data_IF_825177812344
#
_entry.id   IF_825177812344
#
_cell.length_a   1.000
_cell.length_b   1.000
_cell.length_c   1.000
_cell.angle_alpha   90.00
_cell.angle_beta   90.00
_cell.angle_gamma   90.00
#
_symmetry.space_group_name_H-M   'P 1'
#
loop_
_entity.id
_entity.type
_entity.pdbx_description
1 polymer ?
#
# COMPACT_ATOMS: atom_id res chain seq x y z
N UNK A 1 1.15 9.64 6.00
CA UNK A 1 0.87 11.35 6.21
C UNK A 1 0.45 12.36 7.44
N UNK A 2 0.35 13.35 7.51
CA UNK A 2 0.23 13.73 8.86
C UNK A 2 -0.59 14.87 8.52
N UNK A 3 -1.77 15.25 9.09
CA UNK A 3 -2.23 16.04 9.26
C UNK A 3 -2.86 17.04 10.47
N UNK A 4 -2.65 18.03 10.96
CA UNK A 4 -3.08 18.81 12.03
C UNK A 4 -4.38 19.41 12.00
N UNK A 5 -5.43 19.13 12.80
CA UNK A 5 -6.89 19.48 12.83
C UNK A 5 -6.63 20.50 14.09
N UNK A 6 -7.25 22.09 13.73
CA UNK A 6 -7.26 22.99 14.67
C UNK A 6 -8.43 23.33 15.14
N UNK A 7 -9.45 22.03 14.74
CA UNK A 7 -11.11 22.50 14.56
C UNK A 7 -11.39 21.53 16.26
N UNK A 8 -11.14 19.81 15.72
CA UNK A 8 -11.11 19.40 16.79
C UNK A 8 -10.34 18.82 17.17
N UNK A 9 -10.58 17.98 18.33
CA UNK A 9 -9.35 16.90 19.04
C UNK A 9 -8.85 15.82 18.89
N UNK A 10 -7.70 15.08 18.17
CA UNK A 10 -7.24 13.63 17.56
C UNK A 10 -8.13 12.66 18.47
N UNK A 11 -7.95 12.83 19.85
CA UNK A 11 -8.14 11.94 20.88
C UNK A 11 -7.16 11.09 21.73
N UNK A 12 -6.79 11.32 22.81
CA UNK A 12 -5.89 10.77 23.69
C UNK A 12 -5.90 8.91 23.60
N UNK A 13 -7.01 8.86 23.81
CA UNK A 13 -7.60 7.27 23.57
C UNK A 13 -7.59 6.83 21.68
N UNK A 14 -6.75 6.47 21.39
CA UNK A 14 -6.81 5.68 20.36
C UNK A 14 -6.61 4.30 19.82
N UNK A 15 -6.88 3.43 18.85
CA UNK A 15 -6.78 2.32 18.95
C UNK A 15 -5.85 1.76 18.48
N UNK A 16 -5.21 0.60 18.30
CA UNK A 16 -3.95 -0.02 18.09
C UNK A 16 -4.04 0.04 16.60
N UNK A 17 -5.20 -0.38 15.63
CA UNK A 17 -5.59 -1.03 14.47
C UNK A 17 -6.50 0.02 13.73
N UNK A 18 -5.56 0.76 12.67
CA UNK A 18 -6.80 1.50 11.62
C UNK A 18 -7.95 0.96 11.57
N UNK A 19 -9.29 1.45 12.12
CA UNK A 19 -10.57 0.60 11.74
C UNK A 19 -11.51 1.86 10.75
N UNK A 20 -10.98 2.70 10.03
CA UNK A 20 -11.76 3.26 9.02
C UNK A 20 -10.71 3.89 8.45
N UNK A 21 -11.37 4.25 7.06
CA UNK A 21 -10.79 4.93 5.99
C UNK A 21 -11.49 5.76 5.24
N UNK A 22 -10.78 6.31 4.45
CA UNK A 22 -11.00 7.58 3.30
C UNK A 22 -10.47 7.61 2.15
N UNK A 23 -11.69 7.77 0.78
CA UNK A 23 -11.06 8.00 -0.44
C UNK A 23 -11.46 9.09 -0.45
N UNK A 24 -10.26 9.61 -2.01
CA UNK A 24 -10.61 10.91 -3.27
C UNK A 24 -11.61 10.45 -4.04
N UNK A 25 -12.61 10.55 -3.68
CA UNK A 25 -14.44 10.21 -4.51
C UNK A 25 -14.21 10.91 -5.78
N UNK A 26 -13.42 12.07 -5.80
CA UNK A 26 -13.28 12.64 -6.97
C UNK A 26 -12.33 11.69 -8.12
N UNK A 27 -11.36 11.40 -7.63
CA UNK A 27 -10.20 10.91 -8.27
C UNK A 27 -11.15 9.52 -8.85
N UNK A 28 -11.97 8.68 -8.19
CA UNK A 28 -12.54 7.20 -8.34
C UNK A 28 -14.03 8.02 -9.64
N UNK A 29 -14.19 9.52 -9.49
CA UNK A 29 -15.15 10.00 -10.38
C UNK A 29 -14.93 10.98 -11.51
N UNK A 30 -13.16 10.83 -12.04
CA UNK A 30 -12.33 11.21 -13.06
C UNK A 30 -12.01 12.65 -12.86
N UNK A 31 -12.50 13.65 -11.25
CA UNK A 31 -12.22 14.71 -11.27
C UNK A 31 -10.71 14.95 -10.14
N UNK A 32 -10.06 13.70 -10.26
CA UNK A 32 -8.45 13.74 -9.97
C UNK A 32 -8.02 12.94 -10.99
N UNK A 33 -6.91 12.96 -11.27
CA UNK A 33 -5.65 11.94 -11.92
C UNK A 33 -5.03 10.75 -10.53
N UNK A 34 -5.35 10.82 -9.56
CA UNK A 34 -5.38 10.16 -8.66
C UNK A 34 -5.83 9.48 -7.92
N UNK A 35 -6.06 8.14 -7.95
CA UNK A 35 -6.85 7.38 -6.53
C UNK A 35 -6.18 7.02 -5.32
N UNK A 36 -6.75 7.22 -4.27
CA UNK A 36 -6.28 6.76 -3.11
C UNK A 36 -7.44 6.68 -1.92
N UNK A 37 -6.91 5.59 -2.05
CA UNK A 37 -7.57 5.22 -0.23
C UNK A 37 -6.79 5.33 0.96
N UNK A 38 -6.83 5.76 2.22
CA UNK A 38 -6.18 6.73 3.21
C UNK A 38 -6.73 6.04 4.29
N UNK A 39 -6.34 5.08 5.20
CA UNK A 39 -6.45 4.53 6.40
C UNK A 39 -6.33 5.46 7.81
N UNK A 40 -6.87 6.19 8.34
CA UNK A 40 -7.12 6.95 9.84
C UNK A 40 -6.57 5.97 10.67
N UNK A 41 -5.15 6.20 10.38
CA UNK A 41 -4.09 5.84 11.41
C UNK A 41 -4.37 6.19 12.45
N UNK A 42 -3.85 5.69 13.93
CA UNK A 42 -3.53 5.87 15.00
C UNK A 42 -1.90 6.72 15.16
N UNK A 43 -1.95 7.46 16.16
CA UNK A 43 -1.07 7.57 16.92
C UNK A 43 -1.03 7.92 18.68
N UNK A 44 -0.54 6.51 19.11
CA UNK A 44 -0.76 6.20 19.95
C UNK A 44 0.43 6.84 21.12
N UNK A 45 0.33 7.99 21.79
CA UNK A 45 1.09 8.11 22.48
C UNK A 45 0.58 8.59 23.69
N UNK A 46 -0.64 8.09 23.66
CA UNK A 46 -1.12 8.57 25.14
C UNK A 46 -1.32 9.82 25.80
N UNK A 47 -1.48 11.03 24.73
CA UNK A 47 -1.29 12.58 24.91
C UNK A 47 -2.44 13.04 23.81
N UNK A 48 -2.84 14.29 23.75
CA UNK A 48 -3.53 14.86 22.68
C UNK A 48 -2.23 15.28 21.98
N UNK A 49 -2.59 15.09 20.15
CA UNK A 49 -1.27 15.97 19.66
C UNK A 49 -1.93 16.86 18.36
N UNK A 50 -3.11 16.78 18.83
CA UNK A 50 -4.19 17.43 17.53
C UNK A 50 -3.94 16.86 15.91
N UNK A 51 -3.34 15.43 16.08
CA UNK A 51 -2.75 15.40 14.57
C UNK A 51 -2.98 13.94 14.32
N UNK A 52 -3.88 14.10 13.15
CA UNK A 52 -4.06 12.82 12.57
C UNK A 52 -3.14 12.00 11.56
N UNK A 53 -3.50 10.80 11.77
CA UNK A 53 -1.99 10.09 11.12
C UNK A 53 -3.11 9.30 9.77
N UNK A 54 -2.20 9.42 8.70
CA UNK A 54 -2.77 8.76 7.13
C UNK A 54 -1.97 7.44 6.78
N UNK A 55 -2.17 6.38 6.55
CA UNK A 55 -1.44 5.48 5.70
C UNK A 55 -1.77 5.60 4.20
N UNK A 56 -1.53 5.66 3.51
CA UNK A 56 -2.20 6.14 2.06
C UNK A 56 -1.80 4.90 0.73
N UNK A 57 -2.98 4.15 0.50
CA UNK A 57 -2.27 3.63 -0.95
C UNK A 57 -3.04 4.07 -1.85
N UNK A 58 -2.39 4.14 -2.47
CA UNK A 58 -2.46 4.55 -4.10
C UNK A 58 -2.07 4.07 -5.13
N UNK A 59 -2.54 4.34 -6.67
CA UNK A 59 -2.44 3.76 -7.99
C UNK A 59 -1.53 3.71 -8.42
N UNK A 60 -0.41 4.05 -7.92
CA UNK A 60 1.17 4.35 -8.38
C UNK A 60 1.16 3.29 -9.62
N UNK A 61 1.92 4.00 -10.67
CA UNK A 61 1.88 2.69 -11.56
C UNK A 61 3.64 2.16 -11.71
N UNK A 62 4.22 3.24 -10.91
CA UNK A 62 5.84 2.65 -10.70
C UNK A 62 5.77 1.51 -10.37
N UNK A 63 6.84 0.48 -10.86
CA UNK A 63 7.45 -0.85 -10.28
C UNK A 63 8.81 -1.10 -10.14
N UNK A 64 9.22 -1.47 -9.06
CA UNK A 64 10.77 -1.96 -9.08
C UNK A 64 11.00 -3.33 -9.69
N UNK A 65 12.18 -4.11 -9.37
CA UNK A 65 12.78 -5.21 -9.35
C UNK A 65 13.51 -5.96 -8.71
N UNK A 66 13.55 -7.36 -8.18
CA UNK A 66 14.85 -7.90 -7.54
C UNK A 66 15.73 -8.28 -8.04
N UNK A 67 16.91 -8.07 -7.83
CA UNK A 67 17.89 -8.71 -8.73
C UNK A 67 19.14 -9.37 -7.82
N UNK A 68 19.35 -10.21 -8.32
CA UNK A 68 20.79 -11.24 -7.05
C UNK A 68 22.32 -10.33 -7.85
N UNK A 69 22.52 -10.08 -6.43
CA UNK A 69 24.13 -9.17 -6.46
C UNK A 69 25.09 -10.30 -6.47
N UNK A 70 25.74 -11.47 -7.27
CA UNK A 70 26.65 -11.95 -7.28
C UNK A 70 27.46 -11.43 -6.09
N UNK A 71 28.40 -10.45 -6.39
CA UNK A 71 29.42 -9.95 -5.53
C UNK A 71 29.13 -9.78 -3.64
N UNK A 72 27.83 -9.38 -3.78
CA UNK A 72 27.65 -9.66 -1.97
C UNK A 72 26.73 -10.79 -1.57
N UNK A 73 26.11 -11.75 -2.94
CA UNK A 73 25.45 -12.84 -2.06
C UNK A 73 23.93 -12.23 -2.00
N UNK A 74 23.35 -11.52 -2.33
CA UNK A 74 22.08 -11.16 -1.66
C UNK A 74 21.31 -10.78 -2.55
N UNK A 75 19.75 -11.13 -2.45
CA UNK A 75 19.01 -10.34 -3.50
C UNK A 75 18.39 -9.02 -3.13
N UNK A 76 18.89 -8.02 -3.98
CA UNK A 76 18.29 -6.65 -3.81
C UNK A 76 17.08 -6.17 -4.53
N UNK A 77 16.43 -5.35 -3.83
CA UNK A 77 15.85 -4.75 -4.31
C UNK A 77 16.08 -3.19 -5.26
N UNK A 78 15.42 -3.02 -6.66
CA UNK A 78 15.94 -1.90 -7.27
C UNK A 78 14.75 -0.62 -7.29
N UNK A 79 14.29 -0.27 -6.45
CA UNK A 79 13.10 0.88 -6.10
C UNK A 79 13.97 1.82 -5.66
N UNK A 80 13.42 3.13 -6.62
CA UNK A 80 14.43 4.30 -6.59
C UNK A 80 13.21 5.38 -5.65
N UNK A 81 13.56 5.90 -4.32
CA UNK A 81 12.52 6.91 -3.54
C UNK A 81 11.94 7.50 -4.47
N UNK A 82 12.27 8.35 -5.93
CA UNK A 82 11.64 8.96 -6.78
C UNK A 82 10.04 8.18 -7.49
N UNK A 83 10.57 7.20 -7.40
CA UNK A 83 8.98 6.38 -7.88
C UNK A 83 7.89 6.39 -7.00
N UNK A 84 8.14 7.15 -5.62
CA UNK A 84 7.41 7.50 -4.78
C UNK A 84 6.44 8.48 -5.33
N UNK A 85 6.73 9.67 -6.16
CA UNK A 85 6.58 11.13 -6.38
C UNK A 85 5.09 11.20 -6.93
N UNK A 86 5.00 9.89 -7.36
CA UNK A 86 2.84 9.58 -7.73
C UNK A 86 2.17 10.04 -6.40
N UNK A 87 2.95 8.95 -5.59
CA UNK A 87 2.28 8.64 -4.50
C UNK A 87 2.03 10.26 -3.38
N UNK A 88 3.37 10.54 -3.17
CA UNK A 88 3.35 11.83 -2.80
C UNK A 88 2.53 12.94 -2.98
N UNK A 89 2.00 13.28 -4.12
CA UNK A 89 1.48 14.46 -5.16
C UNK A 89 -0.34 13.57 -4.72
N UNK A 90 -0.40 12.13 -4.93
CA UNK A 90 -1.63 11.91 -4.56
C UNK A 90 -1.92 12.29 -2.91
N UNK A 91 -0.89 12.13 -2.29
CA UNK A 91 -1.60 12.44 -0.85
C UNK A 91 -1.56 14.02 -0.54
N UNK A 92 -0.96 14.77 -1.36
CA UNK A 92 -0.62 16.12 -1.42
C UNK A 92 -2.47 17.06 -1.16
N UNK A 93 -2.32 16.36 -2.81
CA UNK A 93 -4.00 16.65 -3.00
C UNK A 93 -5.13 16.13 -2.08
N UNK A 94 -5.03 14.84 -1.64
CA UNK A 94 -6.22 14.61 -0.87
C UNK A 94 -6.18 15.36 0.30
N UNK A 95 -4.35 15.60 1.46
CA UNK A 95 -4.32 16.93 2.04
C UNK A 95 -4.76 18.27 2.01
N UNK A 96 -4.71 18.66 0.69
CA UNK A 96 -5.05 20.25 0.37
C UNK A 96 -6.72 19.92 0.99
N UNK A 97 -7.28 19.13 0.16
CA UNK A 97 -9.10 19.28 -0.09
C UNK A 97 -9.45 19.01 1.42
N UNK A 98 -8.93 17.65 2.31
CA UNK A 98 -9.31 18.21 3.85
C UNK A 98 -9.00 19.18 4.51
N UNK A 99 -7.80 19.97 4.07
CA UNK A 99 -7.86 21.27 4.51
C UNK A 99 -8.60 22.25 3.86
N UNK A 100 -8.89 22.71 3.08
CA UNK A 100 -9.96 23.40 2.46
C UNK A 100 -11.39 23.44 2.79
N UNK A 101 -12.06 22.10 3.31
CA UNK A 101 -12.87 21.90 3.59
C UNK A 101 -12.96 22.17 5.03
N UNK A 102 -12.38 21.55 5.71
CA UNK A 102 -12.09 21.55 7.64
C UNK A 102 -10.96 22.13 8.57
N UNK A 103 -10.75 23.03 7.98
CA UNK A 103 -9.61 24.00 8.11
C UNK A 103 -7.87 23.00 8.17
N UNK A 104 -7.17 23.20 9.15
CA UNK A 104 -5.95 22.58 9.74
C UNK A 104 -4.72 22.87 7.98
N UNK A 105 -3.48 22.31 9.12
CA UNK A 105 -2.15 21.61 7.70
C UNK A 105 -1.53 21.05 7.96
N UNK A 106 -0.77 21.03 6.99
CA UNK A 106 0.37 19.55 6.95
C UNK A 106 0.99 19.60 7.99
N UNK A 107 0.71 18.27 8.79
CA UNK A 107 1.50 18.32 10.29
C UNK A 107 3.00 17.75 10.12
N UNK A 108 4.31 18.29 10.38
CA UNK A 108 5.75 17.73 10.30
C UNK A 108 6.49 16.67 11.62
N UNK A 109 4.72 16.62 12.37
CA UNK A 109 5.16 15.90 13.94
C UNK A 109 6.50 14.46 13.85
N UNK A 110 6.38 13.65 12.71
CA UNK A 110 6.80 12.56 12.32
C UNK A 110 7.40 12.59 11.03
N UNK A 111 7.32 13.47 9.97
CA UNK A 111 7.91 13.23 8.67
C UNK A 111 8.34 14.55 8.50
N UNK A 112 9.92 14.52 8.00
CA UNK A 112 10.10 15.82 7.42
C UNK A 112 9.56 16.08 6.23
N UNK A 113 8.93 17.08 5.78
CA UNK A 113 7.92 17.51 4.95
C UNK A 113 6.41 16.83 5.31
N UNK A 114 6.18 16.08 6.24
CA UNK A 114 5.29 15.70 6.69
C UNK A 114 4.11 14.33 5.60
N UNK A 115 5.51 13.57 4.99
CA UNK A 115 5.09 12.46 3.82
C UNK A 115 6.85 11.24 4.49
N UNK A 116 5.98 10.03 4.87
CA UNK A 116 6.61 9.33 4.88
C UNK A 116 7.05 8.60 3.68
N UNK A 117 7.93 8.54 2.73
CA UNK A 117 7.62 7.95 1.53
C UNK A 117 8.97 6.87 1.37
N UNK A 118 9.24 6.26 2.33
CA UNK A 118 10.94 5.29 2.38
C UNK A 118 10.46 4.25 3.12
N UNK A 119 8.79 3.67 3.14
CA UNK A 119 8.69 2.62 3.48
C UNK A 119 7.79 1.95 2.79
N UNK A 120 7.25 0.47 3.63
CA UNK A 120 6.37 -0.23 2.47
C UNK A 120 5.82 -0.96 3.72
N UNK A 121 4.73 -1.17 3.94
CA UNK A 121 3.46 -2.35 4.65
C UNK A 121 3.53 -3.37 3.96
N UNK A 122 3.02 -3.13 2.68
CA UNK A 122 2.21 -4.12 1.70
C UNK A 122 3.06 -4.07 0.15
N UNK A 123 4.13 -5.23 0.81
CA UNK A 123 4.97 -5.43 -0.38
C UNK A 123 3.92 -6.26 -1.47
N UNK A 124 3.89 -6.06 -2.51
CA UNK A 124 3.37 -6.51 -3.68
C UNK A 124 4.20 -7.01 -4.75
N UNK A 125 4.06 -8.59 -5.62
CA UNK A 125 5.09 -8.62 -7.18
C UNK A 125 6.13 -9.61 -6.68
N UNK A 126 6.95 -9.77 -7.46
CA UNK A 126 8.24 -10.39 -7.75
C UNK A 126 7.75 -11.51 -8.64
N UNK A 127 6.68 -12.15 -8.38
CA UNK A 127 6.48 -13.82 -9.08
C UNK A 127 5.13 -13.48 -9.82
N UNK A 128 4.54 -12.22 -10.55
CA UNK A 128 3.89 -11.97 -10.40
C UNK A 128 2.70 -13.13 -12.04
N UNK A 129 1.25 -13.63 -11.05
CA UNK A 129 0.46 -14.09 -11.64
C UNK A 129 0.37 -14.05 -13.58
N UNK A 130 0.74 -14.99 -14.32
CA UNK A 130 0.31 -14.92 -15.47
C UNK A 130 1.42 -14.62 -16.08
N UNK A 131 2.53 -13.83 -15.56
CA UNK A 131 4.32 -13.27 -16.12
C UNK A 131 5.37 -14.40 -15.22
N UNK A 132 5.36 -14.74 -14.30
CA UNK A 132 6.45 -15.33 -13.72
C UNK A 132 5.96 -16.91 -13.30
N UNK A 133 4.84 -16.67 -13.09
CA UNK A 133 3.36 -18.20 -12.54
C UNK A 133 2.56 -18.11 -14.37
N UNK A 134 1.77 -19.64 -13.75
CA UNK A 134 0.21 -19.34 -14.93
C UNK A 134 -0.33 -19.11 -14.22
N UNK A 135 -1.90 -18.96 -14.33
CA UNK A 135 -2.86 -18.48 -13.55
C UNK A 135 -3.09 -19.00 -12.25
N UNK A 136 -2.60 -19.73 -12.28
CA UNK A 136 -3.11 -20.30 -10.62
C UNK A 136 -1.60 -20.71 -9.84
N UNK A 137 -0.31 -19.46 -10.22
CA UNK A 137 1.02 -19.76 -9.72
C UNK A 137 1.73 -21.07 -9.98
N UNK A 138 1.32 -21.48 -10.77
CA UNK A 138 3.01 -22.97 -11.09
C UNK A 138 3.74 -21.83 -11.85
N UNK A 139 4.85 -22.35 -11.43
CA UNK A 139 6.02 -21.24 -11.73
C UNK A 139 6.40 -22.63 -13.12
N UNK A 140 6.54 -21.09 -14.52
CA UNK A 140 6.80 -21.41 -15.62
C UNK A 140 8.08 -22.15 -15.45
N UNK A 141 7.94 -23.30 -16.46
CA UNK A 141 9.30 -24.30 -16.28
C UNK A 141 9.73 -24.88 -15.53
N UNK A 142 8.85 -25.17 -14.36
CA UNK A 142 9.07 -26.26 -13.42
C UNK A 142 7.81 -27.05 -13.33
N UNK A 143 7.35 -28.29 -13.34
CA UNK A 143 6.82 -29.06 -12.24
C UNK A 143 6.76 -28.84 -10.64
N UNK A 144 5.32 -28.61 -9.81
CA UNK A 144 5.27 -29.10 -8.99
C UNK A 144 6.11 -27.97 -8.05
N UNK A 145 5.96 -26.52 -8.79
CA UNK A 145 6.82 -25.58 -7.93
C UNK A 145 5.62 -24.57 -7.87
N UNK A 146 5.18 -24.05 -7.09
CA UNK A 146 4.01 -23.30 -6.45
C UNK A 146 4.56 -21.73 -5.91
N UNK A 147 3.74 -20.16 -6.30
CA UNK A 147 4.10 -19.21 -5.80
C UNK A 147 2.85 -18.85 -5.17
N UNK A 148 1.85 -18.61 -3.33
CA UNK A 148 0.61 -18.62 -3.46
C UNK A 148 0.72 -17.40 -2.38
N UNK A 149 1.84 -16.28 -2.37
CA UNK A 149 1.52 -15.10 -1.55
C UNK A 149 1.72 -13.88 -2.49
N UNK A 150 1.43 -13.07 -1.38
CA UNK A 150 1.57 -11.42 -2.20
C UNK A 150 2.72 -11.21 -3.69
N UNK A 151 3.58 -11.87 -3.69
CA UNK A 151 4.48 -12.06 -4.73
C UNK A 151 3.72 -12.12 -6.00
N UNK A 152 2.83 -12.91 -6.35
CA UNK A 152 1.51 -12.80 -7.51
C UNK A 152 1.02 -11.71 -7.95
N UNK A 153 0.95 -11.17 -6.75
CA UNK A 153 -0.14 -9.76 -7.00
C UNK A 153 1.13 -8.65 -8.12
N UNK A 154 0.58 -8.13 -9.51
CA UNK A 154 0.90 -7.03 -9.82
C UNK A 154 1.47 -5.83 -9.23
N UNK A 155 1.90 -5.53 -7.78
CA UNK A 155 2.59 -4.55 -7.50
C UNK A 155 0.83 -3.36 -7.11
N UNK A 156 -0.22 -3.50 -6.80
CA UNK A 156 -1.17 -2.64 -6.52
C UNK A 156 -2.57 -3.64 -6.08
N UNK A 157 -3.58 -3.63 -4.72
CA UNK A 157 -4.59 -4.32 -5.10
C UNK A 157 -5.23 -3.30 -4.29
N UNK A 158 -4.72 -1.96 -4.47
CA UNK A 158 -5.81 -0.33 -4.13
C UNK A 158 -6.39 -0.38 -3.16
N UNK A 159 -6.31 -1.49 -1.84
CA UNK A 159 -6.82 -1.68 -0.75
C UNK A 159 -5.67 -2.89 0.35
N UNK A 160 -5.92 -2.57 1.60
CA UNK A 160 -5.23 -3.65 2.48
C UNK A 160 -5.01 -5.32 2.11
N UNK A 161 -3.90 -5.31 1.34
CA UNK A 161 -4.08 -6.49 0.75
C UNK A 161 -4.29 -8.07 0.84
N UNK A 162 -4.48 -8.44 2.32
CA UNK A 162 -4.34 -9.32 2.99
C UNK A 162 -5.09 -10.14 2.65
N UNK A 163 -6.96 -9.55 2.40
CA UNK A 163 -7.82 -10.67 2.05
C UNK A 163 -7.75 -11.05 0.76
N UNK A 164 -7.36 -10.20 -0.28
CA UNK A 164 -7.03 -10.75 -1.39
C UNK A 164 -6.20 -11.69 -1.72
N UNK A 165 -4.84 -11.31 -0.86
CA UNK A 165 -4.08 -12.25 -1.13
C UNK A 165 -4.43 -13.83 -0.43
N UNK A 166 -5.37 -13.80 0.14
CA UNK A 166 -6.27 -14.95 0.98
C UNK A 166 -6.95 -15.83 -0.24
N UNK A 167 -7.81 -14.74 -0.77
CA UNK A 167 -8.93 -15.51 -1.72
C UNK A 167 -8.04 -15.92 -2.96
N UNK A 168 -6.98 -15.15 -3.69
CA UNK A 168 -6.32 -15.78 -4.64
C UNK A 168 -5.64 -17.14 -4.58
N UNK A 169 -5.14 -17.38 -3.00
CA UNK A 169 -4.83 -18.61 -2.56
C UNK A 169 -5.59 -19.64 -2.61
N UNK A 170 -6.30 -19.48 -2.35
CA UNK A 170 -7.80 -20.42 -1.82
C UNK A 170 -8.30 -20.85 -3.21
N UNK A 171 -8.47 -19.98 -4.27
CA UNK A 171 -8.59 -20.09 -5.49
C UNK A 171 -7.48 -21.01 -6.39
N UNK A 172 -6.37 -20.49 -6.19
CA UNK A 172 -5.10 -21.10 -6.85
C UNK A 172 -5.08 -22.90 -5.90
N UNK A 173 -5.20 -22.99 -4.95
CA UNK A 173 -5.12 -23.98 -4.37
C UNK A 173 -5.98 -25.28 -4.29
N UNK A 174 -7.11 -24.65 -4.76
CA UNK A 174 -8.68 -25.16 -4.62
C UNK A 174 -8.11 -25.92 -6.61
N UNK A 175 -7.59 -24.97 -7.26
CA UNK A 175 -7.44 -25.65 -8.44
C UNK A 175 -6.54 -26.72 -8.16
N UNK A 176 -5.43 -26.37 -8.07
CA UNK A 176 -3.80 -27.43 -7.67
C UNK A 176 -4.24 -28.49 -6.88
N UNK A 177 -4.53 -28.78 -5.90
CA UNK A 177 -5.13 -30.07 -5.48
C UNK A 177 -6.08 -31.01 -6.56
N UNK A 178 -7.06 -29.99 -7.23
CA UNK A 178 -7.77 -30.98 -8.30
C UNK A 178 -6.96 -31.94 -9.41
N UNK A 179 -6.32 -30.69 -10.12
CA UNK A 179 -5.36 -30.92 -11.39
C UNK A 179 -4.07 -31.11 -11.71
N UNK A 180 -3.10 -31.47 -10.42
CA UNK A 180 -2.50 -31.64 -10.12
C UNK A 180 -2.19 -33.08 -9.19
N UNK A 181 -3.12 -32.96 -8.29
CA UNK A 181 -2.47 -33.96 -7.30
C UNK A 181 -3.98 -34.66 -7.34
N UNK A 182 -5.44 -34.92 -8.07
CA UNK A 182 -6.63 -35.42 -7.79
C UNK A 182 -6.65 -36.51 -8.77
#
# INVERSE_FOLDING_TARGET
>A
MTGRNFVYAAGEAQSTIPVKGINLWDGDRGGSKYKIFAEIAPLPLGLETWTTLYLAITDNPERGNYYYDKASGTVKLNWKRSQNEYSVNAAKELIEKLAKANGGRLSSLLFTKGYGDNFCYHPLGGCVLGKATDEFGRVKGYENIYVQDSALIPGSAGVNPYVFITGLAERNMSYILKEDFG
#
